data_IF_441440732698
#
_entry.id   IF_441440732698
#
_cell.length_a   1.000
_cell.length_b   1.000
_cell.length_c   1.000
_cell.angle_alpha   90.00
_cell.angle_beta   90.00
_cell.angle_gamma   90.00
#
_symmetry.space_group_name_H-M   'P 1'
#
loop_
_entity.id
_entity.type
_entity.pdbx_description
1 polymer ?
#
# COMPACT_ATOMS: atom_id res chain seq x y z
N UNK A 1 -22.83 1.09 4.58
CA UNK A 1 -21.50 0.83 5.32
C UNK A 1 -20.33 -0.30 3.99
N UNK A 2 -20.98 -1.25 4.20
CA UNK A 2 -20.41 -2.28 3.44
C UNK A 2 -19.47 -2.27 2.29
N UNK A 3 -20.18 -0.83 1.17
CA UNK A 3 -19.44 -0.65 0.08
C UNK A 3 -18.11 -0.26 0.13
N UNK A 4 -18.03 0.19 1.61
CA UNK A 4 -16.13 0.69 1.64
C UNK A 4 -15.08 0.06 1.94
N UNK A 5 -15.94 -1.22 2.67
CA UNK A 5 -14.77 -2.46 3.08
C UNK A 5 -14.32 -2.93 2.08
N UNK A 6 -15.10 -3.34 0.72
CA UNK A 6 -15.15 -3.82 -0.53
C UNK A 6 -13.93 -3.01 -1.25
N UNK A 7 -14.32 -1.34 -1.41
CA UNK A 7 -13.41 -0.79 -2.40
C UNK A 7 -12.07 -0.69 -1.46
N UNK A 8 -11.77 -0.57 -0.31
CA UNK A 8 -10.61 -0.78 0.61
C UNK A 8 -10.13 -1.97 0.24
N UNK A 9 -10.53 -3.02 0.31
CA UNK A 9 -9.83 -4.56 -0.39
C UNK A 9 -9.14 -4.64 -1.11
N UNK A 10 -10.01 -3.89 -2.21
CA UNK A 10 -9.93 -3.69 -3.49
C UNK A 10 -8.50 -2.38 -3.95
N UNK A 11 -8.18 -1.52 -3.72
CA UNK A 11 -7.64 -0.50 -3.39
C UNK A 11 -6.31 -1.44 -2.43
N UNK A 12 -6.10 -1.30 -1.46
CA UNK A 12 -4.81 -2.51 -0.75
C UNK A 12 -4.44 -3.40 -1.87
N UNK A 13 -5.55 -4.34 -2.74
CA UNK A 13 -4.62 -5.16 -3.83
C UNK A 13 -3.63 -4.46 -4.85
N UNK A 14 -4.16 -3.54 -5.40
CA UNK A 14 -3.31 -2.66 -6.62
C UNK A 14 -2.48 -1.93 -6.08
N UNK A 15 -2.45 -1.55 -4.44
CA UNK A 15 -1.29 -0.57 -3.95
C UNK A 15 -0.26 -1.98 -3.79
N UNK A 16 -0.71 -2.97 -2.95
CA UNK A 16 0.38 -4.51 -3.48
C UNK A 16 1.20 -4.74 -4.32
N UNK A 17 0.22 -4.65 -5.76
CA UNK A 17 0.71 -4.91 -7.12
C UNK A 17 1.76 -3.77 -7.32
N UNK A 18 1.41 -2.37 -6.63
CA UNK A 18 2.42 -1.62 -7.26
C UNK A 18 3.55 -1.62 -6.34
N UNK A 19 3.61 -2.05 -5.36
CA UNK A 19 4.80 -1.92 -4.42
C UNK A 19 5.57 -3.05 -4.70
N UNK A 20 4.88 -4.30 -4.81
CA UNK A 20 6.04 -5.26 -5.83
C UNK A 20 6.92 -4.69 -6.81
N UNK A 21 6.30 -4.14 -7.84
CA UNK A 21 7.13 -3.02 -8.98
C UNK A 21 8.13 -2.75 -8.61
N UNK A 22 8.12 -1.43 -7.64
CA UNK A 22 8.71 -0.24 -6.71
C UNK A 22 9.72 -1.38 -6.36
N UNK A 23 9.15 -2.37 -5.30
CA UNK A 23 10.14 -3.13 -4.75
C UNK A 23 11.51 -3.66 -5.66
N UNK A 24 10.94 -4.17 -6.49
CA UNK A 24 11.73 -4.59 -7.55
C UNK A 24 12.57 -3.71 -8.30
N UNK A 25 12.43 -2.28 -8.95
CA UNK A 25 12.83 -1.06 -9.31
C UNK A 25 14.09 -0.64 -7.86
N UNK A 26 13.68 -0.64 -6.84
CA UNK A 26 14.43 -0.25 -5.55
C UNK A 26 15.65 -1.23 -5.00
N UNK A 27 15.63 -2.76 -5.38
CA UNK A 27 16.48 -3.46 -5.08
C UNK A 27 17.72 -3.15 -6.01
N UNK A 28 17.34 -3.07 -7.47
CA UNK A 28 18.68 -2.52 -8.41
C UNK A 28 19.21 -1.40 -7.99
N UNK A 29 17.76 -0.31 -7.29
CA UNK A 29 18.33 1.18 -7.16
C UNK A 29 18.33 1.84 -5.63
N UNK A 30 19.32 1.10 -4.79
CA UNK A 30 18.89 1.53 -3.28
C UNK A 30 19.19 2.55 -2.47
N UNK A 31 19.59 3.52 -3.33
CA UNK A 31 20.18 4.87 -3.39
C UNK A 31 18.92 5.61 -3.87
N UNK A 32 18.02 4.90 -4.24
CA UNK A 32 17.06 5.54 -4.63
C UNK A 32 15.96 6.24 -3.28
N UNK A 33 16.13 7.64 -3.25
CA UNK A 33 15.23 8.19 -2.21
C UNK A 33 14.13 8.64 -2.44
N UNK A 34 13.47 8.42 -3.44
CA UNK A 34 12.16 8.90 -4.03
C UNK A 34 11.10 7.54 -4.03
N UNK A 35 11.79 6.31 -4.46
CA UNK A 35 11.55 5.21 -4.29
C UNK A 35 11.33 4.79 -2.82
N UNK A 36 11.93 4.91 -1.68
CA UNK A 36 12.18 4.90 -0.13
C UNK A 36 11.11 5.92 0.14
N UNK A 37 10.60 7.19 -0.05
CA UNK A 37 9.46 7.98 0.36
C UNK A 37 8.11 7.54 -0.29
N UNK A 38 8.15 6.58 -1.26
CA UNK A 38 6.96 6.22 -2.17
C UNK A 38 6.44 4.55 -1.30
N UNK A 39 7.30 3.98 -1.61
CA UNK A 39 6.99 2.70 -0.51
C UNK A 39 6.69 2.89 1.05
N UNK A 40 7.31 3.94 1.64
CA UNK A 40 6.78 4.45 3.15
C UNK A 40 5.08 4.42 2.66
N UNK A 41 5.10 5.82 1.82
CA UNK A 41 3.99 6.78 1.88
C UNK A 41 2.53 5.33 1.46
N UNK A 42 3.01 3.96 0.19
CA UNK A 42 2.16 3.17 0.39
C UNK A 42 1.66 1.98 1.30
N UNK A 43 3.03 1.65 2.34
CA UNK A 43 2.65 1.18 3.74
C UNK A 43 1.60 1.70 4.51
N UNK A 44 1.94 3.43 4.72
CA UNK A 44 1.20 3.77 5.97
C UNK A 44 -0.68 3.69 5.11
N UNK A 45 -0.63 4.00 4.04
CA UNK A 45 -2.14 3.39 3.52
C UNK A 45 -2.82 2.37 3.46
N UNK A 46 -2.25 1.13 3.26
CA UNK A 46 -2.38 0.13 3.08
C UNK A 46 -2.58 -0.12 4.80
N UNK A 47 -1.73 0.34 5.92
CA UNK A 47 -1.74 -0.25 7.36
C UNK A 47 -2.97 0.91 8.09
N UNK A 48 -3.62 2.11 7.36
CA UNK A 48 -4.55 2.75 7.63
C UNK A 48 -5.78 1.68 7.22
N UNK A 49 -5.76 1.42 6.20
CA UNK A 49 -6.98 0.94 5.49
C UNK A 49 -6.87 -0.25 6.10
N UNK A 50 -6.30 -1.23 6.35
CA UNK A 50 -6.33 -2.28 7.48
C UNK A 50 -6.69 -2.01 8.81
N UNK A 51 -6.54 -1.12 9.65
CA UNK A 51 -6.77 -0.41 10.48
C UNK A 51 -8.62 0.31 10.71
N UNK A 52 -8.95 0.82 9.90
CA UNK A 52 -10.40 0.71 9.41
C UNK A 52 -11.26 -0.13 8.99
N UNK A 53 -10.80 -1.27 8.40
CA UNK A 53 -11.15 -2.76 8.31
C UNK A 53 -11.65 -3.30 10.03
N UNK A 54 -10.66 -3.35 10.50
CA UNK A 54 -10.99 -3.81 11.74
C UNK A 54 -11.35 -3.19 12.73
N UNK A 55 -11.75 -1.86 12.70
CA UNK A 55 -12.51 -1.05 13.32
C UNK A 55 -13.89 -1.04 13.29
N UNK A 56 -14.27 -1.39 12.10
CA UNK A 56 -15.71 -1.98 11.59
C UNK A 56 -15.88 -3.04 11.42
N UNK A 57 -15.33 -4.22 11.82
CA UNK A 57 -15.27 -5.44 11.88
C UNK A 57 -16.16 -5.44 13.71
#
# INVERSE_FOLDING_TARGET
MCKNIGNNKIQNYFLIKRLKKIKFHFINNKKDLKCKIIISKIISKIKKNINFIKKNI
#
